data_IF_807601589750
#
_entry.id   IF_807601589750
#
_cell.length_a   1.000
_cell.length_b   1.000
_cell.length_c   1.000
_cell.angle_alpha   90.00
_cell.angle_beta   90.00
_cell.angle_gamma   90.00
#
_symmetry.space_group_name_H-M   'P 1'
#
loop_
_entity.id
_entity.type
_entity.pdbx_description
1 polymer ?
#
# COMPACT_ATOMS: atom_id res chain seq x y z
N UNK A 1 7.44 -15.83 26.20
CA UNK A 1 6.24 -15.07 25.69
C UNK A 1 6.73 -14.03 25.40
N UNK A 2 7.28 -13.32 23.98
CA UNK A 2 8.00 -12.23 23.77
C UNK A 2 6.69 -11.61 23.21
N UNK A 3 6.06 -10.36 23.81
CA UNK A 3 5.31 -9.37 24.06
C UNK A 3 5.62 -8.45 22.59
N UNK A 4 4.69 -8.29 21.44
CA UNK A 4 4.67 -7.99 20.36
C UNK A 4 5.07 -6.28 20.53
N UNK A 5 6.55 -6.23 19.67
CA UNK A 5 7.65 -5.91 19.30
C UNK A 5 7.02 -3.95 20.08
N UNK A 6 5.91 -3.75 19.82
CA UNK A 6 5.22 -2.36 19.74
C UNK A 6 5.77 -2.36 21.27
N UNK A 7 5.27 -2.68 22.16
CA UNK A 7 4.96 -2.84 23.47
C UNK A 7 6.02 -2.78 24.31
N UNK A 8 7.48 -3.44 23.35
CA UNK A 8 8.98 -3.71 24.05
C UNK A 8 9.35 -1.75 23.50
N UNK A 9 9.24 -1.36 22.49
CA UNK A 9 10.48 -0.18 22.26
C UNK A 9 9.84 1.20 22.82
N UNK A 10 8.09 0.79 22.98
CA UNK A 10 7.40 2.06 23.98
C UNK A 10 7.89 2.25 25.31
N UNK A 11 8.05 0.65 26.28
CA UNK A 11 8.42 1.09 27.48
C UNK A 11 10.13 1.15 27.81
N UNK A 12 11.00 1.32 26.53
CA UNK A 12 12.23 1.51 26.80
C UNK A 12 12.57 3.10 26.58
N UNK A 13 12.00 3.53 25.81
CA UNK A 13 11.55 5.29 25.36
C UNK A 13 10.79 5.54 26.20
N UNK A 14 10.72 6.15 27.47
CA UNK A 14 9.72 6.89 27.81
C UNK A 14 8.45 7.15 27.33
N UNK A 15 7.08 6.80 27.17
CA UNK A 15 5.69 6.59 26.32
C UNK A 15 5.67 8.25 26.11
N UNK A 16 6.12 9.21 26.63
CA UNK A 16 7.05 10.62 25.88
C UNK A 16 7.39 10.78 25.06
N UNK A 17 8.52 10.51 25.10
CA UNK A 17 9.51 10.65 23.70
C UNK A 17 9.08 9.65 22.47
N UNK A 18 8.19 8.79 22.40
CA UNK A 18 7.60 8.39 21.18
C UNK A 18 6.53 8.56 20.50
N UNK A 19 6.05 9.47 21.97
CA UNK A 19 4.73 10.64 21.17
C UNK A 19 5.27 11.66 20.41
N UNK A 20 5.85 12.24 21.60
CA UNK A 20 6.37 13.38 20.62
C UNK A 20 7.41 12.79 19.77
N UNK A 21 7.72 12.23 19.33
CA UNK A 21 8.29 11.76 18.16
C UNK A 21 7.72 11.74 16.65
N UNK A 22 6.47 10.94 17.27
CA UNK A 22 5.33 10.53 16.07
C UNK A 22 4.20 12.26 16.14
N UNK A 23 4.45 12.86 17.48
CA UNK A 23 3.75 13.99 16.62
C UNK A 23 4.77 14.81 16.08
N UNK A 24 5.61 14.90 16.17
CA UNK A 24 6.72 15.91 15.61
C UNK A 24 7.08 14.92 13.55
N UNK A 25 6.92 14.18 13.28
CA UNK A 25 6.30 13.27 12.30
C UNK A 25 5.24 13.63 11.64
N UNK A 26 4.33 13.64 12.35
CA UNK A 26 2.91 14.04 11.78
C UNK A 26 2.83 15.81 11.68
N UNK A 27 3.52 16.13 12.33
CA UNK A 27 3.31 17.85 12.28
C UNK A 27 4.25 18.18 11.16
N UNK A 28 5.34 17.58 10.99
CA UNK A 28 6.02 18.26 9.54
C UNK A 28 5.30 17.64 8.29
N UNK A 29 4.42 16.47 8.55
CA UNK A 29 3.49 15.91 7.21
C UNK A 29 2.45 16.96 6.81
N UNK A 30 2.31 17.67 7.69
CA UNK A 30 1.14 18.38 7.90
C UNK A 30 1.64 19.74 7.12
N UNK A 31 2.55 19.91 7.87
CA UNK A 31 3.15 21.50 7.01
C UNK A 31 4.23 21.16 5.61
N UNK A 32 4.45 19.93 5.43
CA UNK A 32 4.35 19.75 3.55
C UNK A 32 3.85 20.40 2.53
N UNK A 33 2.23 20.31 2.73
CA UNK A 33 1.52 20.53 1.95
C UNK A 33 1.35 22.47 2.49
N UNK A 34 1.17 22.66 3.72
CA UNK A 34 0.87 24.32 3.58
C UNK A 34 2.22 24.84 2.81
N UNK A 35 3.61 24.50 3.36
CA UNK A 35 4.56 24.94 2.90
C UNK A 35 4.70 25.29 1.07
N UNK A 36 3.95 23.97 0.59
CA UNK A 36 3.59 24.05 -0.61
C UNK A 36 2.47 25.09 -1.32
N UNK A 37 1.86 25.26 -0.52
CA UNK A 37 1.31 26.73 -0.70
C UNK A 37 2.01 27.96 -1.06
N UNK A 38 2.74 28.31 -0.32
CA UNK A 38 4.04 29.54 -0.59
C UNK A 38 3.59 30.00 -2.19
N UNK A 39 4.49 31.35 -2.12
CA UNK A 39 4.95 31.64 -3.38
C UNK A 39 6.03 30.92 -3.93
N UNK A 40 6.69 30.87 -4.74
CA UNK A 40 7.99 30.00 -5.70
C UNK A 40 9.09 30.79 -4.73
N UNK A 41 8.96 32.04 -4.55
CA UNK A 41 10.56 33.03 -4.20
C UNK A 41 10.38 32.91 -2.97
N UNK A 42 9.33 32.05 -2.23
CA UNK A 42 9.74 32.00 -0.72
C UNK A 42 10.78 30.49 -0.49
N UNK A 43 12.13 30.85 0.36
CA UNK A 43 13.27 29.47 0.28
C UNK A 43 12.61 28.54 1.20
N UNK A 44 10.86 28.53 1.85
CA UNK A 44 10.53 27.51 2.54
C UNK A 44 9.27 26.84 1.34
N UNK A 45 9.19 27.13 0.48
CA UNK A 45 8.63 26.61 -1.01
C UNK A 45 9.02 25.50 -0.87
N UNK A 46 7.44 24.11 -1.27
CA UNK A 46 8.46 22.94 -1.63
C UNK A 46 7.54 22.69 -3.12
N UNK A 47 8.48 22.08 -3.97
CA UNK A 47 8.00 21.95 -5.13
C UNK A 47 6.30 21.21 -4.83
N UNK A 48 5.60 20.96 -6.15
CA UNK A 48 5.23 20.69 -6.50
C UNK A 48 5.39 18.55 -6.98
N UNK A 49 6.68 18.68 -7.52
CA UNK A 49 7.28 17.17 -7.52
C UNK A 49 8.01 16.99 -5.89
N UNK A 50 7.66 17.54 -5.42
CA UNK A 50 8.31 16.54 -4.03
C UNK A 50 7.62 16.69 -3.22
N UNK A 51 5.85 17.12 -3.18
CA UNK A 51 4.79 17.04 -2.36
C UNK A 51 4.79 15.69 -3.38
N UNK A 52 4.12 15.03 -5.04
CA UNK A 52 3.67 14.21 -5.20
C UNK A 52 4.70 13.07 -4.91
N UNK A 53 5.95 13.27 -5.06
CA UNK A 53 6.79 11.81 -4.42
C UNK A 53 6.60 11.70 -3.03
N UNK A 54 6.61 12.47 -1.91
CA UNK A 54 6.11 12.10 -0.51
C UNK A 54 4.82 11.72 -0.68
N UNK A 55 3.72 12.14 -0.90
CA UNK A 55 2.71 11.83 -1.22
C UNK A 55 2.31 10.06 -2.01
N UNK A 56 3.39 9.91 -2.77
CA UNK A 56 3.24 8.40 -3.71
C UNK A 56 4.50 7.23 -2.48
N UNK A 57 5.35 7.86 -1.61
CA UNK A 57 5.67 7.13 -0.83
C UNK A 57 4.76 6.87 0.36
N UNK A 58 4.12 7.94 0.80
CA UNK A 58 3.25 7.62 2.06
C UNK A 58 2.11 6.61 1.43
N UNK A 59 1.49 6.30 0.27
CA UNK A 59 0.65 5.46 -0.28
C UNK A 59 1.20 3.54 -0.37
N UNK A 60 3.04 3.68 -0.70
CA UNK A 60 3.34 2.71 -0.67
C UNK A 60 3.84 2.56 0.81
N UNK A 61 3.72 3.02 1.89
CA UNK A 61 3.93 3.30 3.19
C UNK A 61 2.40 2.21 3.67
N UNK A 62 1.53 2.89 3.21
CA UNK A 62 0.20 2.05 3.67
C UNK A 62 0.05 1.05 3.28
N UNK A 63 0.58 0.33 1.83
CA UNK A 63 0.59 -0.95 1.30
C UNK A 63 1.75 -2.38 2.18
N UNK A 64 3.05 -1.14 2.89
CA UNK A 64 3.71 -1.98 3.59
C UNK A 64 3.18 -2.61 4.78
N UNK A 65 2.51 -1.35 5.56
CA UNK A 65 1.49 -1.61 6.29
C UNK A 65 1.08 -2.63 6.22
N UNK A 66 -0.30 -2.54 5.10
CA UNK A 66 -1.00 -3.71 5.05
C UNK A 66 -0.70 -4.82 5.33
N UNK A 67 0.78 -5.02 4.22
CA UNK A 67 1.66 -6.48 3.89
C UNK A 67 1.95 -6.92 5.18
N UNK A 68 2.31 -5.81 6.29
CA UNK A 68 3.03 -6.24 7.78
C UNK A 68 1.69 -6.66 8.39
N UNK A 69 0.74 -6.47 8.49
CA UNK A 69 -0.53 -7.23 9.19
C UNK A 69 -0.83 -8.37 9.08
N UNK A 70 -0.69 -8.98 7.76
CA UNK A 70 -0.41 -10.43 7.12
C UNK A 70 0.48 -10.57 7.23
N UNK A 71 1.78 -10.48 7.42
CA UNK A 71 2.89 -10.94 6.97
C UNK A 71 3.74 -10.94 8.41
N UNK A 72 3.89 -9.82 9.03
CA UNK A 72 4.05 -10.06 10.57
C UNK A 72 3.32 -10.32 11.41
N UNK A 73 1.86 -10.29 11.37
CA UNK A 73 1.28 -10.84 12.49
C UNK A 73 0.85 -11.98 12.27
N UNK A 74 0.35 -12.40 11.02
CA UNK A 74 -0.36 -13.76 10.65
C UNK A 74 0.25 -14.42 9.79
N UNK A 75 1.82 -14.18 9.99
CA UNK A 75 2.56 -15.27 9.41
C UNK A 75 2.77 -15.64 7.89
N UNK A 76 1.94 -14.47 7.42
CA UNK A 76 1.46 -14.83 5.61
C UNK A 76 1.94 -14.33 4.96
N UNK A 77 2.96 -14.29 4.27
CA UNK A 77 4.09 -13.87 3.31
C UNK A 77 2.59 -14.17 1.97
N UNK A 78 2.62 -12.63 1.68
CA UNK A 78 1.60 -12.27 0.33
C UNK A 78 2.32 -11.74 -0.51
N UNK A 79 2.55 -12.24 -1.78
CA UNK A 79 3.27 -11.25 -3.04
C UNK A 79 1.72 -10.90 -4.05
N UNK A 80 0.85 -10.83 -3.09
CA UNK A 80 -0.31 -10.27 -4.15
C UNK A 80 -1.14 -8.94 -3.80
N UNK A 81 -0.10 -7.96 -2.96
CA UNK A 81 -0.95 -6.67 -2.49
C UNK A 81 -0.12 -5.91 -3.94
N UNK A 82 0.24 -5.78 -4.65
CA UNK A 82 0.17 -5.16 -5.93
C UNK A 82 -0.63 -4.87 -6.65
N UNK A 83 -1.86 -6.11 -7.15
CA UNK A 83 -3.30 -6.48 -7.19
C UNK A 83 -4.28 -5.53 -6.42
N UNK A 84 -4.55 -5.99 -5.51
CA UNK A 84 -5.42 -4.97 -4.46
C UNK A 84 -5.33 -3.30 -4.44
N UNK A 85 -3.57 -3.24 -4.49
CA UNK A 85 -3.19 -1.90 -4.84
C UNK A 85 -3.49 -0.65 -5.94
N UNK A 86 -3.65 -2.20 -7.49
CA UNK A 86 -3.55 -1.69 -8.59
C UNK A 86 -5.51 -1.63 -8.91
N UNK A 87 -6.60 -2.46 -8.32
CA UNK A 87 -7.73 -2.65 -8.14
C UNK A 87 -8.28 -1.53 -7.94
N UNK A 88 -7.80 -0.91 -6.45
CA UNK A 88 -8.48 -0.02 -5.61
C UNK A 88 -8.19 1.48 -7.15
N UNK A 89 -6.84 1.52 -7.55
CA UNK A 89 -6.14 2.76 -8.35
C UNK A 89 -6.99 2.44 -9.66
N UNK A 90 -7.01 1.58 -10.05
CA UNK A 90 -8.52 1.63 -11.76
C UNK A 90 -9.82 1.98 -11.47
N UNK A 91 -9.98 1.56 -10.10
CA UNK A 91 -11.58 2.23 -9.95
C UNK A 91 -11.57 3.50 -9.48
N UNK A 92 -10.60 4.08 -8.63
CA UNK A 92 -10.72 5.40 -8.90
C UNK A 92 -10.08 6.30 -10.04
N UNK A 93 -9.47 5.62 -10.70
CA UNK A 93 -8.65 6.41 -12.59
C UNK A 93 -9.92 6.15 -13.02
N UNK A 94 -10.68 5.26 -13.34
CA UNK A 94 -12.14 4.71 -14.28
C UNK A 94 -13.06 6.57 -13.72
N UNK A 95 -13.54 6.88 -12.67
CA UNK A 95 -13.94 7.75 -12.28
C UNK A 95 -13.55 9.15 -12.71
N UNK A 96 -11.67 9.23 -12.62
CA UNK A 96 -11.30 10.27 -13.19
C UNK A 96 -11.01 11.10 -14.79
N UNK A 97 -11.35 9.53 -15.20
CA UNK A 97 -11.52 9.12 -16.79
C UNK A 97 -12.72 9.84 -17.39
N UNK A 98 -13.70 9.32 -16.49
CA UNK A 98 -15.15 9.59 -16.77
C UNK A 98 -15.60 11.23 -16.66
N UNK A 99 -14.92 11.50 -15.32
CA UNK A 99 -14.81 13.19 -15.42
C UNK A 99 -13.87 14.41 -16.20
N UNK A 100 -12.93 13.35 -16.70
CA UNK A 100 -12.45 14.16 -18.18
C UNK A 100 -12.83 13.90 -19.35
N UNK A 101 -13.99 12.86 -19.71
CA UNK A 101 -14.77 12.65 -20.48
C UNK A 101 -15.84 13.09 -21.01
N UNK A 102 -16.47 14.01 -19.70
CA UNK A 102 -17.82 14.26 -19.65
C UNK A 102 -19.18 13.05 -19.84
N UNK A 103 -19.87 13.55 -20.69
CA UNK A 103 -21.02 12.48 -21.87
C UNK A 103 -20.62 11.70 -22.13
N UNK A 104 -19.36 11.89 -22.68
CA UNK A 104 -18.93 10.66 -23.51
C UNK A 104 -17.90 9.69 -23.46
N UNK A 105 -16.97 9.16 -24.18
CA UNK A 105 -16.37 7.81 -23.98
C UNK A 105 -15.00 8.16 -23.24
N UNK A 106 -13.88 7.58 -22.34
CA UNK A 106 -13.25 7.99 -21.96
C UNK A 106 -12.40 7.79 -23.54
N UNK A 107 -10.96 9.11 -23.13
CA UNK A 107 -9.77 8.95 -24.62
C UNK A 107 -9.64 7.68 -24.99
N UNK A 108 -9.16 6.82 -24.20
CA UNK A 108 -8.25 5.69 -24.21
C UNK A 108 -9.08 4.40 -24.75
N UNK A 109 -10.84 4.52 -24.74
CA UNK A 109 -11.47 3.95 -25.33
C UNK A 109 -12.11 4.15 -26.51
N UNK A 110 -11.86 5.49 -27.17
CA UNK A 110 -12.28 6.11 -28.37
C UNK A 110 -11.00 5.80 -29.12
N UNK A 111 -9.60 6.00 -29.08
CA UNK A 111 -8.80 5.53 -29.19
C UNK A 111 -8.49 4.02 -29.33
N UNK A 112 -9.17 3.28 -29.05
CA UNK A 112 -8.97 1.26 -29.63
C UNK A 112 -10.95 1.27 -29.96
N UNK A 113 -11.61 2.14 -30.78
CA UNK A 113 -12.57 1.90 -32.00
C UNK A 113 -13.94 1.03 -30.45
N UNK A 114 -13.73 1.41 -29.42
CA UNK A 114 -14.84 1.36 -28.41
C UNK A 114 -16.31 1.88 -28.52
N UNK A 115 -17.89 1.76 -28.84
CA UNK A 115 -18.38 2.49 -29.24
C UNK A 115 -19.25 2.33 -27.81
N UNK A 116 -19.39 1.58 -26.95
CA UNK A 116 -20.21 1.58 -25.74
C UNK A 116 -19.34 1.47 -24.23
N UNK A 117 -20.02 1.95 -23.48
CA UNK A 117 -19.14 1.66 -21.95
C UNK A 117 -19.52 0.20 -21.01
N UNK A 118 -18.56 -0.22 -21.39
CA UNK A 118 -18.66 -1.97 -20.56
C UNK A 118 -19.66 -2.01 -19.27
N UNK A 119 -20.20 -3.03 -18.90
CA UNK A 119 -21.36 -2.63 -17.93
C UNK A 119 -20.84 -2.53 -16.35
N UNK A 120 -19.57 -3.09 -16.43
CA UNK A 120 -18.67 -3.46 -14.92
C UNK A 120 -18.02 -1.95 -15.30
N UNK A 121 -18.06 -0.83 -15.54
CA UNK A 121 -17.72 0.44 -15.54
C UNK A 121 -18.96 1.44 -15.30
N UNK A 122 -20.40 0.85 -15.71
CA UNK A 122 -21.42 1.76 -15.06
C UNK A 122 -21.26 2.57 -14.22
N UNK A 123 -21.64 3.54 -13.63
CA UNK A 123 -22.02 3.92 -12.66
C UNK A 123 -20.58 4.79 -11.92
N UNK A 124 -19.37 4.62 -12.73
CA UNK A 124 -18.02 5.32 -12.39
C UNK A 124 -18.00 6.83 -12.45
N UNK A 125 -18.91 7.49 -12.95
CA UNK A 125 -19.21 8.85 -12.90
C UNK A 125 -19.45 9.23 -11.84
N UNK A 126 -20.19 8.46 -10.85
CA UNK A 126 -20.31 9.21 -9.53
C UNK A 126 -19.81 8.74 -8.23
N UNK A 127 -18.50 10.15 -7.97
CA UNK A 127 -17.37 9.86 -6.90
C UNK A 127 -18.17 8.59 -5.93
N UNK A 128 -19.47 8.18 -5.05
CA UNK A 128 -19.27 7.80 -4.33
C UNK A 128 -19.63 6.34 -4.77
N UNK A 129 -19.98 5.83 -5.90
CA UNK A 129 -19.93 4.27 -6.15
C UNK A 129 -18.29 4.20 -6.57
N UNK A 130 -17.89 4.90 -7.24
CA UNK A 130 -16.53 4.46 -7.58
C UNK A 130 -15.48 4.41 -6.25
N UNK A 131 -15.76 5.06 -5.06
CA UNK A 131 -15.41 4.76 -3.65
C UNK A 131 -15.64 3.53 -2.95
N UNK A 132 -17.21 3.15 -3.72
CA UNK A 132 -17.54 1.61 -3.39
C UNK A 132 -16.94 0.47 -4.00
N UNK A 133 -16.41 1.00 -5.08
CA UNK A 133 -15.34 -0.18 -6.29
C UNK A 133 -14.20 -0.12 -5.83
N UNK A 134 -13.81 0.87 -5.16
CA UNK A 134 -12.26 1.16 -4.82
C UNK A 134 -12.34 0.26 -2.92
N UNK A 135 -12.89 -0.12 -2.82
CA UNK A 135 -13.61 -1.16 -1.24
C UNK A 135 -14.14 -2.47 -2.10
N UNK A 136 -14.75 -2.35 -2.37
CA UNK A 136 -15.25 -4.25 -2.92
C UNK A 136 -14.56 -4.54 -3.82
N UNK A 137 -14.12 -3.97 -5.06
CA UNK A 137 -13.06 -4.62 -5.56
C UNK A 137 -11.97 -5.20 -5.10
N UNK A 138 -11.55 -4.99 -4.68
CA UNK A 138 -9.92 -5.73 -3.64
C UNK A 138 -10.55 -6.30 -2.49
N UNK A 139 -11.79 -5.90 -1.68
CA UNK A 139 -12.66 -6.39 -0.68
C UNK A 139 -13.10 -8.05 -1.08
N UNK A 140 -13.90 -7.87 -2.02
CA UNK A 140 -14.28 -9.09 -2.69
C UNK A 140 -13.16 -10.54 -3.13
N UNK A 141 -12.41 -9.70 -4.20
CA UNK A 141 -11.01 -10.60 -4.26
C UNK A 141 -10.21 -11.18 -3.43
N UNK A 142 -10.02 -10.43 -2.35
CA UNK A 142 -9.72 -11.06 -1.83
C UNK A 142 -10.12 -11.93 -0.57
N UNK A 143 -11.71 -11.54 -0.33
CA UNK A 143 -12.60 -12.47 0.31
C UNK A 143 -13.03 -13.75 -0.29
N UNK A 144 -12.97 -13.64 -1.64
CA UNK A 144 -12.91 -15.09 -2.92
C UNK A 144 -11.68 -15.88 -2.75
N UNK A 145 -10.65 -15.07 -2.87
CA UNK A 145 -9.12 -16.27 -2.73
C UNK A 145 -8.81 -16.46 -1.41
N UNK A 146 -9.11 -15.54 -0.95
CA UNK A 146 -8.58 -15.89 0.90
C UNK A 146 -9.48 -17.20 1.57
N UNK A 147 -10.78 -17.18 1.02
CA UNK A 147 -11.94 -18.38 1.49
C UNK A 147 -11.22 -19.77 0.89
N UNK A 148 -11.11 -19.35 -0.58
CA UNK A 148 -10.45 -20.94 -1.06
C UNK A 148 -8.96 -21.42 -0.58
N UNK A 149 -8.40 -20.73 -0.56
CA UNK A 149 -7.09 -20.38 0.18
C UNK A 149 -6.74 -21.32 1.40
N UNK A 150 -7.48 -20.26 2.33
CA UNK A 150 -8.01 -20.92 3.93
C UNK A 150 -8.33 -22.47 4.30
N UNK A 151 -9.56 -22.17 3.41
CA UNK A 151 -10.05 -23.62 3.25
C UNK A 151 -9.14 -25.03 3.07
N UNK A 152 -8.76 -24.36 2.00
CA UNK A 152 -7.35 -25.78 1.43
C UNK A 152 -6.56 -25.90 2.40
N UNK A 153 -6.15 -24.91 3.24
CA UNK A 153 -5.05 -25.05 4.54
C UNK A 153 -3.76 -24.92 3.89
N UNK A 154 -3.65 -23.92 2.77
CA UNK A 154 -2.62 -23.72 2.30
C UNK A 154 -1.81 -22.31 3.19
N UNK A 155 -0.49 -22.83 3.19
CA UNK A 155 0.55 -22.12 4.05
C UNK A 155 2.13 -21.70 3.71
N UNK A 156 2.41 -20.99 4.44
CA UNK A 156 3.89 -20.49 4.05
C UNK A 156 3.64 -20.18 2.50
N UNK A 157 5.02 -20.85 1.68
CA UNK A 157 5.87 -20.23 0.04
C UNK A 157 4.29 -20.43 -1.16
N UNK A 158 3.71 -21.42 -0.51
CA UNK A 158 2.58 -22.20 -1.19
C UNK A 158 1.38 -20.69 -1.67
N UNK A 159 1.25 -19.86 -0.13
CA UNK A 159 0.12 -19.25 -0.37
C UNK A 159 0.78 -18.02 -0.99
N UNK A 160 2.69 -17.75 -0.71
CA UNK A 160 3.24 -16.85 -1.43
C UNK A 160 3.12 -16.59 -3.08
N UNK A 161 3.06 -17.84 -3.22
CA UNK A 161 3.15 -18.09 -4.81
C UNK A 161 1.99 -18.27 -5.83
N UNK A 162 0.70 -18.29 -5.00
CA UNK A 162 -0.85 -18.24 -5.21
C UNK A 162 -1.03 -17.02 -5.22
N UNK A 163 -0.70 -16.27 -4.64
CA UNK A 163 -0.71 -14.79 -4.63
C UNK A 163 0.01 -14.10 -5.46
N UNK A 164 1.26 -14.52 -5.78
CA UNK A 164 2.22 -14.01 -6.98
C UNK A 164 1.43 -14.26 -8.61
N UNK A 165 0.97 -16.01 -8.50
CA UNK A 165 0.30 -16.27 -9.74
C UNK A 165 -1.33 -15.11 -10.04
N UNK A 166 -1.85 -15.40 -8.45
CA UNK A 166 -3.12 -14.34 -8.83
C UNK A 166 -2.70 -12.66 -9.47
N UNK A 167 -1.78 -12.11 -9.17
CA UNK A 167 -1.40 -10.66 -9.36
C UNK A 167 -0.86 -10.83 -10.53
N UNK A 168 0.07 -11.71 -11.50
CA UNK A 168 0.59 -11.95 -12.66
C UNK A 168 -0.87 -12.38 -13.57
N UNK A 169 -1.59 -12.93 -13.31
CA UNK A 169 -2.59 -13.33 -13.67
C UNK A 169 -3.52 -11.95 -14.45
N UNK A 170 -3.70 -11.14 -12.92
CA UNK A 170 -4.62 -9.63 -13.04
C UNK A 170 -4.13 -9.04 -14.38
N UNK A 171 -2.32 -8.80 -13.92
CA UNK A 171 -1.67 -7.96 -14.76
C UNK A 171 -1.63 -8.60 -16.01
N UNK A 172 -1.71 -9.45 -16.71
CA UNK A 172 -1.92 -10.10 -17.76
C UNK A 172 -3.47 -9.65 -18.51
N UNK A 173 -4.49 -9.77 -17.28
CA UNK A 173 -5.63 -9.33 -18.15
C UNK A 173 -5.68 -8.07 -18.34
N UNK A 174 -5.14 -7.13 -17.89
CA UNK A 174 -5.34 -5.58 -18.01
C UNK A 174 -4.12 -5.24 -18.67
N UNK A 175 -3.02 -6.06 -19.52
CA UNK A 175 -2.62 -5.45 -20.27
C UNK A 175 -3.47 -5.44 -22.03
N UNK A 176 -4.26 -6.53 -21.47
CA UNK A 176 -5.04 -6.64 -22.79
C UNK A 176 -6.04 -5.27 -23.00
N UNK A 177 -5.65 -4.66 -24.65
CA UNK A 177 -6.77 -3.69 -25.30
C UNK A 177 -8.34 -4.32 -24.40
N UNK A 178 -8.78 -5.29 -25.18
CA UNK A 178 -9.95 -5.92 -25.01
C UNK A 178 -10.76 -5.58 -23.96
N UNK A 179 -10.35 -5.53 -22.65
CA UNK A 179 -10.51 -5.83 -21.46
C UNK A 179 -11.08 -4.46 -21.07
N UNK A 180 -11.09 -3.14 -21.58
CA UNK A 180 -11.66 -1.62 -20.88
C UNK A 180 -11.19 -1.40 -19.89
N UNK A 181 -9.32 -1.73 -19.88
CA UNK A 181 -8.27 -1.29 -18.64
C UNK A 181 -7.67 -0.34 -19.48
N UNK A 182 -7.39 0.21 -20.65
CA UNK A 182 -6.34 1.09 -21.31
C UNK A 182 -5.34 0.37 -21.30
N UNK A 183 -5.30 -1.23 -21.57
CA UNK A 183 -4.13 -1.73 -21.96
C UNK A 183 -2.54 -1.86 -21.38
N UNK A 184 -1.23 -1.73 -22.42
CA UNK A 184 -0.05 -1.02 -21.63
C UNK A 184 -0.29 -0.03 -21.16
N UNK A 185 -0.81 1.17 -21.55
CA UNK A 185 -0.68 2.56 -21.36
C UNK A 185 -1.81 3.00 -20.03
N UNK A 186 -2.48 2.09 -19.44
CA UNK A 186 -3.14 2.08 -18.34
C UNK A 186 -4.04 3.21 -18.54
N UNK A 187 -4.69 4.31 -17.64
CA UNK A 187 -5.18 5.22 -17.62
C UNK A 187 -4.17 6.60 -17.27
N UNK A 188 -4.41 7.85 -17.91
CA UNK A 188 -3.68 9.09 -17.85
C UNK A 188 -4.30 10.31 -17.92
N UNK A 189 -3.90 11.04 -17.80
CA UNK A 189 -4.50 12.46 -18.36
C UNK A 189 -5.78 12.87 -17.43
N UNK A 190 -5.61 12.79 -16.61
CA UNK A 190 -6.50 12.58 -14.88
C UNK A 190 -6.58 14.52 -15.22
N UNK A 191 -7.71 15.21 -14.94
CA UNK A 191 -8.10 16.72 -15.24
C UNK A 191 -8.36 17.23 -13.83
N UNK A 192 -9.98 16.19 -13.64
CA UNK A 192 -10.37 17.18 -12.57
C UNK A 192 -11.06 15.98 -11.93
N UNK A 193 -10.94 16.53 -10.42
CA UNK A 193 -11.53 15.61 -9.22
C UNK A 193 -12.52 16.25 -8.27
N UNK A 194 -13.48 15.50 -8.37
CA UNK A 194 -14.93 17.01 -7.86
C UNK A 194 -15.39 17.91 -7.93
N UNK A 195 -14.69 18.47 -9.51
CA UNK A 195 -15.07 19.50 -10.02
C UNK A 195 -13.71 20.82 -9.68
N UNK A 196 -12.42 20.33 -9.34
CA UNK A 196 -11.19 20.73 -9.08
C UNK A 196 -10.53 20.05 -9.78
N UNK A 197 -9.74 21.05 -10.36
CA UNK A 197 -8.34 21.13 -10.85
C UNK A 197 -7.17 20.12 -10.33
N UNK A 198 -6.92 18.84 -10.43
CA UNK A 198 -5.94 18.34 -10.10
C UNK A 198 -4.54 18.48 -9.93
N UNK A 199 -4.41 19.48 -10.88
CA UNK A 199 -2.68 20.33 -11.27
C UNK A 199 -2.48 21.42 -10.58
N UNK A 200 -3.92 21.98 -9.38
CA UNK A 200 -3.67 22.88 -8.33
C UNK A 200 -3.35 22.91 -7.37
N UNK A 201 -2.59 23.58 -6.50
CA UNK A 201 -1.70 23.70 -5.12
C UNK A 201 -2.62 23.36 -4.14
N UNK A 202 -3.86 23.94 -4.44
CA UNK A 202 -4.56 23.89 -3.21
C UNK A 202 -5.03 22.24 -3.35
N UNK A 203 -6.05 21.47 -4.41
CA UNK A 203 -6.40 20.32 -4.76
C UNK A 203 -4.75 19.31 -4.84
N UNK A 204 -3.87 19.34 -4.54
CA UNK A 204 -2.34 18.81 -4.34
C UNK A 204 -2.38 18.14 -2.99
N UNK A 205 -2.70 19.92 -2.14
CA UNK A 205 -2.39 19.65 -0.69
C UNK A 205 -3.50 18.91 -0.24
N UNK A 206 -4.68 19.31 -0.67
CA UNK A 206 -5.90 17.82 -0.11
C UNK A 206 -5.96 16.90 -0.04
N UNK A 207 -5.21 16.27 -1.80
CA UNK A 207 -4.64 15.00 -1.69
C UNK A 207 -3.93 14.32 -1.19
N UNK A 208 -2.88 15.04 -0.65
CA UNK A 208 -1.56 14.49 0.57
C UNK A 208 -1.85 14.80 1.86
N UNK A 209 -2.98 15.51 2.08
CA UNK A 209 -3.58 15.67 3.55
C UNK A 209 -4.75 14.14 4.08
N UNK A 210 -5.10 14.41 2.51
CA UNK A 210 -6.30 12.79 2.86
C UNK A 210 -5.07 11.42 2.55
N UNK A 211 -4.34 11.25 1.99
CA UNK A 211 -3.24 10.19 1.93
C UNK A 211 -2.37 10.22 3.75
N UNK A 212 -2.26 11.31 4.16
CA UNK A 212 -2.03 11.41 5.82
C UNK A 212 -2.79 11.27 6.67
N UNK A 213 -4.28 11.10 6.28
CA UNK A 213 -5.14 10.82 7.24
C UNK A 213 -5.57 9.38 7.36
N UNK A 214 -5.34 8.99 5.84
CA UNK A 214 -5.50 7.52 5.54
C UNK A 214 -4.40 6.70 6.33
N UNK A 215 -3.18 6.89 6.34
CA UNK A 215 -1.75 6.57 7.06
C UNK A 215 -2.23 6.87 8.54
N UNK A 216 -2.50 7.39 9.20
CA UNK A 216 -2.64 7.35 10.50
C UNK A 216 -3.97 6.64 10.84
N UNK A 217 -4.82 6.90 9.95
CA UNK A 217 -6.07 5.45 10.19
C UNK A 217 -5.94 4.22 10.42
N UNK A 218 -4.77 3.89 9.15
CA UNK A 218 -4.50 2.76 9.14
C UNK A 218 -3.15 2.28 10.22
N UNK A 219 -2.31 3.04 10.67
CA UNK A 219 -1.62 3.21 12.10
C UNK A 219 -2.17 2.42 12.78
N UNK A 220 -3.78 3.63 13.24
CA UNK A 220 -4.53 3.36 14.63
C UNK A 220 -5.15 1.81 14.36
N UNK A 221 -5.52 1.35 13.02
CA UNK A 221 -6.35 0.23 13.24
C UNK A 221 -5.63 -0.51 13.26
N UNK A 222 -4.35 -0.73 12.59
CA UNK A 222 -3.05 -1.96 13.31
C UNK A 222 -3.05 -1.70 14.16
N UNK A 223 -2.56 -0.76 14.96
CA UNK A 223 -2.28 -0.39 16.51
C UNK A 223 -3.40 -1.32 17.53
N UNK A 224 -4.19 -0.83 17.14
CA UNK A 224 -5.79 -1.82 17.72
C UNK A 224 -6.22 -2.79 17.49
N UNK A 225 -5.76 -3.36 16.83
CA UNK A 225 -5.44 -5.00 16.28
C UNK A 225 -4.44 -5.55 16.80
N UNK A 226 -3.93 -4.67 16.82
CA UNK A 226 -1.98 -5.71 17.62
C UNK A 226 -2.59 -5.65 19.50
N UNK A 227 -3.02 -4.81 19.91
CA UNK A 227 -2.97 -5.12 21.25
C UNK A 227 -4.60 -5.56 21.14
N UNK A 228 -5.24 -6.12 20.55
CA UNK A 228 -6.39 -6.70 21.12
C UNK A 228 -6.42 -8.28 21.38
N UNK A 229 -7.24 -9.15 21.68
CA UNK A 229 -7.80 -10.44 21.65
C UNK A 229 -7.02 -10.81 20.16
N UNK A 230 -7.83 -10.34 19.38
CA UNK A 230 -7.47 -11.02 17.99
C UNK A 230 -5.96 -10.75 17.70
N UNK A 231 -5.29 -9.76 17.96
CA UNK A 231 -3.80 -9.88 17.27
C UNK A 231 -3.21 -10.84 18.28
N UNK A 232 -3.40 -10.68 19.38
CA UNK A 232 -2.59 -11.80 20.25
C UNK A 232 -2.47 -13.69 19.92
N UNK A 233 -4.28 -13.59 19.12
CA UNK A 233 -4.38 -14.73 18.78
C UNK A 233 -3.74 -15.02 17.23
N UNK A 234 -3.77 -14.02 16.31
CA UNK A 234 -2.61 -13.80 14.92
C UNK A 234 -1.57 -14.08 15.30
N UNK A 235 -0.95 -13.40 16.65
CA UNK A 235 0.68 -14.01 16.91
C UNK A 235 0.94 -15.26 17.32
N UNK A 236 -0.27 -16.03 17.94
CA UNK A 236 -0.23 -17.15 18.55
C UNK A 236 -0.11 -18.13 17.20
N UNK A 237 -1.48 -17.68 16.17
CA UNK A 237 -0.91 -18.50 15.10
C UNK A 237 -0.12 -18.61 13.65
N UNK A 238 1.02 -17.64 13.97
CA UNK A 238 2.38 -17.73 13.58
C UNK A 238 3.06 -18.29 14.12
N UNK A 239 3.07 -18.76 15.01
CA UNK A 239 4.18 -19.19 16.05
C UNK A 239 4.15 -20.40 16.05
N UNK A 240 2.34 -20.47 16.33
CA UNK A 240 2.46 -22.20 16.46
C UNK A 240 0.49 -22.20 15.93
N UNK A 241 0.05 -22.47 14.77
CA UNK A 241 -0.87 -22.63 14.57
C UNK A 241 -1.54 -24.05 14.66
N UNK A 242 -1.22 -24.98 14.93
CA UNK A 242 -1.55 -26.26 15.48
C UNK A 242 -1.92 -26.46 17.16
N UNK A 243 -0.87 -25.70 17.75
CA UNK A 243 -1.11 -25.61 18.71
C UNK A 243 -2.38 -24.47 19.40
N UNK A 244 -3.00 -23.66 18.51
CA UNK A 244 -3.90 -22.67 18.52
C UNK A 244 -5.08 -23.63 18.26
N UNK A 245 -5.22 -24.37 17.58
CA UNK A 245 -6.65 -25.21 17.06
C UNK A 245 -6.51 -26.47 18.37
N UNK A 246 -5.78 -26.49 18.71
CA UNK A 246 -5.87 -27.79 19.96
C UNK A 246 -6.58 -26.75 21.00
N UNK A 247 -6.10 -25.45 21.43
CA UNK A 247 -7.23 -24.69 22.15
C UNK A 247 -8.77 -24.23 21.58
N UNK A 248 -8.87 -25.22 20.51
CA UNK A 248 -10.24 -24.52 19.67
C UNK A 248 -10.76 -23.70 18.78
N UNK A 249 -9.59 -22.64 18.60
CA UNK A 249 -9.81 -21.54 17.76
C UNK A 249 -9.43 -22.16 16.71
N UNK A 250 -10.52 -22.11 15.44
CA UNK A 250 -10.40 -21.77 14.22
C UNK A 250 -9.20 -21.23 13.30
N UNK A 251 -8.16 -21.19 12.96
CA UNK A 251 -7.64 -20.06 12.30
C UNK A 251 -8.26 -19.21 10.98
N UNK A 252 -8.94 -20.22 10.13
CA UNK A 252 -9.24 -19.77 9.16
C UNK A 252 -10.07 -18.09 8.77
N UNK A 253 -10.61 -17.73 9.88
CA UNK A 253 -11.60 -16.86 9.86
C UNK A 253 -10.98 -15.81 10.70
N UNK A 254 -9.71 -15.92 11.24
CA UNK A 254 -8.98 -14.98 11.87
C UNK A 254 -7.54 -14.64 10.42
N UNK A 255 -7.20 -15.29 9.56
CA UNK A 255 -6.17 -15.54 8.70
C UNK A 255 -6.90 -14.54 7.61
N UNK A 256 -8.28 -15.31 7.26
CA UNK A 256 -9.56 -14.23 6.17
C UNK A 256 -9.34 -12.62 6.46
N UNK A 257 -9.76 -12.39 7.77
CA UNK A 257 -10.46 -11.57 8.58
C UNK A 257 -8.91 -9.91 7.93
N UNK A 258 -7.41 -10.31 8.22
CA UNK A 258 -6.92 -10.01 8.30
C UNK A 258 -6.71 -9.76 6.80
N UNK A 259 -6.46 -10.67 6.16
CA UNK A 259 -6.10 -10.86 4.50
C UNK A 259 -7.35 -9.75 3.69
N UNK A 260 -8.41 -9.48 4.05
CA UNK A 260 -9.51 -8.69 3.72
C UNK A 260 -9.09 -7.47 3.87
N UNK A 261 -8.98 -7.07 5.04
CA UNK A 261 -8.64 -6.01 5.51
C UNK A 261 -7.14 -5.13 4.92
N UNK A 262 -6.33 -5.66 4.74
CA UNK A 262 -5.03 -5.43 4.16
C UNK A 262 -5.73 -5.27 3.07
N UNK A 263 -6.24 -5.94 2.22
CA UNK A 263 -6.38 -5.85 0.65
C UNK A 263 -7.02 -4.29 0.31
N UNK A 264 -7.80 -4.29 1.30
CA UNK A 264 -9.11 -2.74 1.14
C UNK A 264 -8.24 -1.54 1.73
N UNK A 265 -7.32 -1.79 2.61
CA UNK A 265 -6.13 -0.91 2.90
C UNK A 265 -5.11 -0.55 1.50
N UNK A 266 -4.88 -1.12 0.90
CA UNK A 266 -4.20 -1.35 -0.55
C UNK A 266 -5.07 -0.69 -1.56
N UNK A 267 -6.42 -1.43 -1.85
CA UNK A 267 -7.46 -0.17 -2.29
C UNK A 267 -7.61 1.08 -2.17
N UNK A 268 -7.73 1.35 -0.82
CA UNK A 268 -7.47 2.69 -0.59
C UNK A 268 -6.39 3.52 -0.68
N UNK A 269 -5.42 2.80 -0.87
CA UNK A 269 -3.54 3.63 -1.06
C UNK A 269 -3.83 3.89 -2.82
N UNK A 270 -4.11 2.86 -3.51
CA UNK A 270 -4.14 2.98 -5.10
C UNK A 270 -5.10 3.62 -5.20
N UNK A 271 -6.32 4.56 -4.64
CA UNK A 271 -7.20 5.17 -4.90
C UNK A 271 -6.64 6.70 -4.72
N UNK A 272 -6.03 6.43 -3.68
CA UNK A 272 -5.26 8.06 -3.42
C UNK A 272 -4.15 7.94 -4.32
N UNK A 273 -3.15 7.33 -4.72
CA UNK A 273 -1.91 6.82 -5.78
C UNK A 273 -2.67 7.99 -7.07
N UNK A 274 -3.27 7.33 -7.43
CA UNK A 274 -4.13 8.14 -8.84
C UNK A 274 -3.67 9.07 -8.97
N UNK A 275 -4.76 10.05 -8.27
CA UNK A 275 -4.77 11.39 -8.36
C UNK A 275 -3.27 11.95 -8.42
N UNK A 276 -2.84 11.58 -7.31
CA UNK A 276 -1.52 12.62 -7.18
C UNK A 276 -0.14 11.89 -8.22
N UNK A 277 -0.01 10.85 -8.81
CA UNK A 277 0.82 10.38 -9.71
C UNK A 277 0.21 10.62 -11.02
N UNK A 278 -0.71 10.90 -11.30
CA UNK A 278 -1.50 10.62 -12.50
C UNK A 278 -1.72 10.01 -13.54
N UNK A 279 -1.17 8.29 -13.22
CA UNK A 279 -0.82 7.41 -13.96
C UNK A 279 -1.42 6.36 -13.23
N UNK A 280 -2.25 5.49 -13.79
CA UNK A 280 -2.43 3.89 -13.29
C UNK A 280 -2.05 2.82 -14.40
N UNK A 281 -1.21 1.77 -14.53
CA UNK A 281 -1.33 0.91 -15.49
C UNK A 281 -1.05 -0.33 -14.95
N UNK A 282 -1.21 -1.37 -15.53
CA UNK A 282 -0.54 -2.42 -14.83
C UNK A 282 0.34 -3.32 -14.54
N UNK A 283 1.72 -2.17 -14.57
CA UNK A 283 2.62 -2.83 -14.48
C UNK A 283 2.75 -2.67 -12.64
N UNK A 284 1.95 -2.10 -12.07
CA UNK A 284 1.82 -1.88 -10.94
C UNK A 284 1.63 -2.62 -10.20
N UNK A 285 0.86 -3.92 -10.71
CA UNK A 285 0.77 -6.07 -10.44
C UNK A 285 2.50 -6.16 -11.08
N UNK A 286 2.96 -5.75 -11.19
CA UNK A 286 4.10 -6.71 -11.63
C UNK A 286 5.24 -7.24 -10.27
N UNK A 287 5.60 -8.43 -10.60
CA UNK A 287 6.00 -9.54 -9.35
C UNK A 287 7.15 -8.51 -8.80
N UNK A 288 7.90 -7.91 -9.97
CA UNK A 288 9.03 -6.98 -9.26
C UNK A 288 8.70 -5.85 -8.03
N UNK A 289 7.34 -5.42 -8.51
CA UNK A 289 6.54 -4.75 -7.28
C UNK A 289 6.47 -4.90 -6.35
N UNK A 290 5.35 -6.04 -6.26
CA UNK A 290 5.44 -7.45 -5.26
C UNK A 290 6.49 -7.31 -4.55
N UNK A 291 7.42 -7.93 -4.43
CA UNK A 291 8.43 -8.51 -3.98
C UNK A 291 9.61 -7.09 -3.51
N UNK A 292 9.45 -5.86 -3.98
CA UNK A 292 9.68 -4.70 -3.76
C UNK A 292 9.20 -4.46 -2.81
N UNK A 293 7.58 -4.41 -2.60
CA UNK A 293 6.84 -4.44 -1.36
C UNK A 293 7.14 -5.47 -0.07
N UNK A 294 7.58 -6.51 -0.31
CA UNK A 294 8.10 -7.66 0.76
C UNK A 294 9.75 -6.89 1.42
N UNK A 295 10.36 -6.49 0.51
CA UNK A 295 11.38 -5.69 1.22
C UNK A 295 11.29 -4.24 1.90
N UNK A 296 10.46 -3.91 1.31
CA UNK A 296 9.97 -2.60 2.58
C UNK A 296 9.96 -2.99 4.14
N UNK A 297 9.02 -4.55 3.71
CA UNK A 297 8.63 -4.92 5.43
C UNK A 297 9.49 -5.61 5.84
N UNK A 298 10.72 -6.40 4.98
CA UNK A 298 11.60 -6.82 5.70
C UNK A 298 12.97 -5.69 6.19
N UNK A 299 12.97 -4.51 5.62
CA UNK A 299 13.98 -4.20 5.86
C UNK A 299 13.92 -3.29 7.29
N UNK A 300 12.65 -2.55 7.01
CA UNK A 300 11.75 -2.03 8.69
C UNK A 300 11.94 -2.43 9.68
N UNK A 301 11.42 -3.81 9.28
CA UNK A 301 11.12 -4.55 10.31
C UNK A 301 9.58 -5.30 10.55
N UNK A 302 9.62 -6.63 10.27
CA UNK A 302 8.36 -7.31 9.96
C UNK A 302 7.87 -7.11 11.28
N UNK A 303 6.18 -7.10 11.56
CA UNK A 303 5.62 -7.16 12.97
C UNK A 303 5.84 -6.14 13.65
N UNK A 304 6.09 -5.04 13.34
CA UNK A 304 6.65 -3.80 14.20
C UNK A 304 5.49 -2.70 13.38
N UNK A 305 4.26 -2.44 12.52
CA UNK A 305 3.52 -1.34 12.21
C UNK A 305 4.10 -0.14 11.77
N UNK A 306 5.65 0.14 12.42
CA UNK A 306 6.52 1.78 11.78
C UNK A 306 7.44 1.10 11.39
N UNK A 307 7.94 -0.14 11.57
CA UNK A 307 9.19 -0.61 10.92
C UNK A 307 8.81 -0.88 9.03
N UNK A 308 7.67 -1.00 8.66
CA UNK A 308 7.06 -1.38 7.36
C UNK A 308 6.86 0.55 6.92
N UNK A 309 6.83 1.40 7.79
CA UNK A 309 7.11 2.75 6.94
C UNK A 309 8.15 3.09 6.92
N UNK A 310 8.74 2.99 7.76
CA UNK A 310 10.36 3.60 7.28
C UNK A 310 11.07 2.62 6.49
N UNK A 311 10.76 1.60 5.98
CA UNK A 311 11.56 0.68 4.98
C UNK A 311 10.87 0.96 3.66
N UNK A 312 9.61 1.19 3.80
CA UNK A 312 8.96 2.09 2.35
C UNK A 312 9.75 3.33 2.09
N UNK A 313 9.80 4.56 2.99
CA UNK A 313 10.32 5.58 2.91
C UNK A 313 11.64 5.39 2.38
N UNK A 314 12.77 4.56 2.84
CA UNK A 314 14.12 4.36 3.01
C UNK A 314 14.40 3.75 1.53
N UNK A 315 13.52 2.81 0.96
CA UNK A 315 13.68 1.98 -0.20
C UNK A 315 13.17 3.04 -0.88
N UNK A 316 11.82 3.50 -1.60
CA UNK A 316 11.32 4.27 -2.40
C UNK A 316 12.31 5.82 -2.22
N UNK A 317 12.57 6.12 -1.28
CA UNK A 317 13.45 7.50 -1.13
C UNK A 317 15.10 7.31 -2.14
N UNK A 318 15.46 6.09 -1.43
CA UNK A 318 16.87 5.39 -2.55
C UNK A 318 16.26 5.16 -4.02
N UNK A 319 15.27 4.68 -3.98
CA UNK A 319 14.80 4.56 -5.73
C UNK A 319 14.71 5.53 -6.51
N UNK A 320 14.48 6.68 -5.79
CA UNK A 320 13.95 7.56 -6.48
C UNK A 320 15.54 8.47 -7.08
N UNK A 321 16.45 8.10 -5.55
CA UNK A 321 17.78 9.06 -5.94
C UNK A 321 18.51 8.23 -7.33
N UNK A 322 18.72 6.74 -6.65
CA UNK A 322 19.31 5.84 -7.55
C UNK A 322 19.02 5.92 -9.09
N UNK A 323 17.55 6.00 -9.17
CA UNK A 323 16.76 5.53 -10.69
C UNK A 323 17.35 7.01 -11.59
N UNK A 324 17.59 8.16 -10.53
CA UNK A 324 18.36 8.96 -11.73
C UNK A 324 19.63 9.11 -11.80
N UNK A 325 20.70 8.97 -10.37
CA UNK A 325 22.03 8.40 -11.16
C UNK A 325 22.60 7.65 -11.97
N UNK A 326 21.94 6.32 -11.38
CA UNK A 326 22.59 5.31 -12.02
C UNK A 326 21.20 4.17 -12.17
N UNK A 327 20.25 4.41 -13.47
CA UNK A 327 19.47 3.85 -13.81
C UNK A 327 19.42 1.84 -14.00
N UNK A 328 20.12 2.35 -14.95
CA UNK A 328 20.75 0.85 -14.86
C UNK A 328 20.78 -0.71 -13.83
N UNK A 329 21.21 -0.04 -12.69
CA UNK A 329 21.74 -0.70 -11.40
C UNK A 329 20.95 -0.50 -10.37
N UNK A 330 19.79 -0.12 -10.30
CA UNK A 330 18.46 0.11 -9.62
C UNK A 330 18.04 -1.72 -9.09
N UNK A 331 18.27 -2.55 -9.73
CA UNK A 331 17.39 -3.80 -9.87
C UNK A 331 18.97 -4.43 -8.76
N UNK A 332 19.77 -4.41 -9.47
CA UNK A 332 21.15 -4.99 -8.67
C UNK A 332 21.19 -4.73 -7.67
N UNK A 333 21.17 -3.67 -7.71
CA UNK A 333 21.09 -2.49 -5.91
C UNK A 333 19.96 -3.11 -4.54
N UNK A 334 18.54 -3.51 -5.60
CA UNK A 334 17.36 -4.22 -4.69
C UNK A 334 17.99 -5.42 -4.44
N UNK A 335 18.18 -6.01 -5.40
CA UNK A 335 18.71 -7.31 -5.53
C UNK A 335 19.52 -7.52 -3.90
N UNK A 336 20.48 -6.66 -3.92
CA UNK A 336 21.81 -6.91 -3.17
C UNK A 336 20.87 -6.52 -1.43
N UNK A 337 20.42 -5.41 -1.75
CA UNK A 337 19.82 -5.18 -0.26
C UNK A 337 18.78 -6.04 0.38
N UNK A 338 18.26 -6.67 -0.28
CA UNK A 338 16.82 -7.81 -0.23
C UNK A 338 18.06 -9.22 0.53
N UNK A 339 19.06 -9.52 -0.35
CA UNK A 339 20.17 -10.43 0.67
C UNK A 339 21.00 -10.19 1.69
N UNK A 340 21.27 -8.90 1.67
CA UNK A 340 21.88 -8.19 2.89
C UNK A 340 21.27 -7.97 4.40
N UNK A 341 19.73 -7.53 3.86
CA UNK A 341 18.57 -7.18 4.89
C UNK A 341 18.66 -8.84 5.38
N UNK A 342 17.94 -9.71 4.47
CA UNK A 342 17.75 -11.30 4.93
C UNK A 342 18.71 -12.01 5.73
N UNK A 343 20.26 -11.88 5.20
CA UNK A 343 21.31 -12.22 5.76
C UNK A 343 21.74 -11.80 7.36
N UNK A 344 21.62 -10.40 7.33
CA UNK A 344 22.12 -9.75 8.54
C UNK A 344 21.29 -8.74 9.25
N UNK A 345 19.90 -8.43 9.13
CA UNK A 345 19.16 -7.77 9.79
C UNK A 345 17.71 -8.93 10.15
N UNK A 346 17.42 -9.76 10.41
CA UNK A 346 16.48 -10.64 10.39
C UNK A 346 15.38 -9.70 11.13
N UNK A 347 15.76 -8.85 12.19
CA UNK A 347 14.63 -8.03 12.61
C UNK A 347 14.43 -6.20 12.18
N UNK A 348 14.98 -6.38 10.92
CA UNK A 348 14.78 -5.29 10.48
C UNK A 348 15.85 -4.25 10.76
N UNK A 349 15.88 -2.95 10.25
CA UNK A 349 16.46 -1.90 10.90
C UNK A 349 16.19 -1.06 12.23
N UNK A 350 14.77 -1.64 12.49
CA UNK A 350 14.39 -1.45 13.90
C UNK A 350 14.76 -2.04 15.29
N UNK A 351 15.41 -3.33 14.51
CA UNK A 351 16.19 -4.32 15.36
C UNK A 351 17.54 -4.41 16.23
N UNK A 352 17.63 -3.34 14.93
CA UNK A 352 19.67 -2.23 15.30
C UNK A 352 19.47 -1.40 16.69
N UNK A 353 17.87 -0.57 16.27
CA UNK A 353 17.72 0.50 17.28
C UNK A 353 17.67 -0.28 18.56
N UNK A 354 17.22 -1.11 18.64
CA UNK A 354 16.85 -1.97 19.84
C UNK A 354 18.23 -2.50 20.72
N UNK A 355 19.02 -2.90 20.10
CA UNK A 355 20.43 -3.76 20.61
C UNK A 355 21.14 -2.57 21.22
N UNK A 356 21.35 -1.65 20.55
CA UNK A 356 21.84 -0.35 21.04
C UNK A 356 21.67 0.31 22.83
N UNK A 357 20.61 -0.02 22.76
CA UNK A 357 19.77 0.25 24.15
C UNK A 357 19.84 -0.14 25.50
N UNK A 358 20.68 -1.47 25.14
CA UNK A 358 21.12 -2.99 25.92
C UNK A 358 22.39 -3.16 26.53
N UNK A 359 23.27 -1.93 25.83
CA UNK A 359 24.18 -1.61 26.18
C UNK A 359 24.43 -0.84 27.46
#
# INVERSE_FOLDING_TARGET
MNQPLLVTATQKAGPKITIAVGALILALLIALPLLSLLPADNALHISAYTLTLVGKILCYAIVALALDLVWGYAGLLSLGHGLFFALGGYAMGMYLMRQAAGDGLPAFMTFLSWTELPWYWSGTGNFFWAMCLVVLAPGLLALVFGFFAFRSRIKGVYFSIMTQALTFAGMLLFFRNETGFGGNNGFTNFRTILGFGITEPGTRAVLFLATVLLLVASLFIGWRLARSKFGRVLTALRDAENRLMFCGYDPRGFKLFVWVLSAVLCGLAGALYVPQVGIINPSEMSPTNSIEAAVWVALGGRGTLIGPLLGAGVVNGMKSWFTVAFPEYWLFFLGALFIIVTLYLPKGVIGLLKKRGES
#
